data_IF_819866123083
#
_entry.id   IF_819866123083
#
_cell.length_a   1.000
_cell.length_b   1.000
_cell.length_c   1.000
_cell.angle_alpha   90.00
_cell.angle_beta   90.00
_cell.angle_gamma   90.00
#
_symmetry.space_group_name_H-M   'P 1'
#
loop_
_entity.id
_entity.type
_entity.pdbx_description
1 polymer ?
#
# COMPACT_ATOMS: atom_id res chain seq x y z
N UNK A 1 -7.30 -12.55 -3.28
CA UNK A 1 -8.15 -11.54 -2.23
C UNK A 1 -7.36 -10.28 -2.10
N UNK A 2 -8.15 -9.11 -2.06
CA UNK A 2 -7.61 -8.08 -2.27
C UNK A 2 -7.26 -7.85 -0.54
N UNK A 3 -6.44 -6.67 -0.13
CA UNK A 3 -5.93 -6.37 1.23
C UNK A 3 -6.80 -5.83 2.03
N UNK A 4 -7.79 -5.42 0.97
CA UNK A 4 -8.79 -5.01 1.94
C UNK A 4 -9.59 -5.89 3.14
N UNK A 5 -9.22 -7.83 2.20
CA UNK A 5 -9.65 -8.74 3.38
C UNK A 5 -8.78 -8.50 4.88
N UNK A 6 -7.78 -8.35 4.90
CA UNK A 6 -6.66 -8.25 5.67
C UNK A 6 -7.45 -7.86 7.48
N UNK A 7 -8.24 -6.89 7.13
CA UNK A 7 -8.55 -6.68 8.30
C UNK A 7 -9.51 -7.25 9.02
N UNK A 8 -9.57 -7.34 10.42
CA UNK A 8 -10.55 -8.43 10.98
C UNK A 8 -10.94 -7.52 12.19
N UNK A 9 -12.46 -7.52 11.87
CA UNK A 9 -13.26 -6.97 12.80
C UNK A 9 -14.04 -7.21 13.48
N UNK A 10 -13.64 -7.76 14.98
CA UNK A 10 -14.65 -8.48 15.69
C UNK A 10 -15.06 -8.04 16.24
N UNK A 11 -15.71 -6.55 16.45
CA UNK A 11 -16.66 -5.98 16.86
C UNK A 11 -16.78 -4.06 16.60
N UNK A 12 -17.80 -3.77 17.35
CA UNK A 12 -17.65 -2.12 17.14
C UNK A 12 -16.48 -1.25 17.23
N UNK A 13 -16.13 -1.91 18.02
CA UNK A 13 -14.97 -0.61 18.01
C UNK A 13 -13.89 -1.09 17.30
N UNK A 14 -13.66 -2.35 16.97
CA UNK A 14 -12.82 -2.22 16.08
C UNK A 14 -13.09 -2.36 14.76
N UNK A 15 -14.43 -2.03 14.20
CA UNK A 15 -14.52 -1.61 13.17
C UNK A 15 -14.40 0.07 13.12
N UNK A 16 -14.60 0.36 14.18
CA UNK A 16 -14.63 2.20 13.94
C UNK A 16 -13.21 2.31 13.86
N UNK A 17 -12.48 1.87 14.37
CA UNK A 17 -11.02 1.94 14.42
C UNK A 17 -10.34 1.65 12.77
N UNK A 18 -10.92 0.70 12.45
CA UNK A 18 -10.74 0.68 11.32
C UNK A 18 -10.95 1.05 10.08
N UNK A 19 -12.33 1.99 10.38
CA UNK A 19 -13.00 2.84 9.07
C UNK A 19 -11.70 4.02 9.36
N UNK A 20 -11.54 4.75 11.01
CA UNK A 20 -11.03 5.80 10.85
C UNK A 20 -9.04 5.66 10.27
N UNK A 21 -8.83 4.26 10.63
CA UNK A 21 -6.97 4.07 10.27
C UNK A 21 -7.75 4.35 8.56
N UNK A 22 -8.71 3.79 8.08
CA UNK A 22 -8.32 3.83 6.35
C UNK A 22 -8.69 4.93 5.74
N UNK A 23 -9.29 6.04 6.50
CA UNK A 23 -9.77 7.10 6.72
C UNK A 23 -8.27 7.95 6.37
N UNK A 24 -7.90 8.15 7.31
CA UNK A 24 -6.65 8.04 7.69
C UNK A 24 -5.38 8.37 6.79
N UNK A 25 -5.31 6.49 6.12
CA UNK A 25 -4.35 6.75 5.77
C UNK A 25 -4.57 6.50 4.13
N UNK A 26 -6.05 6.97 3.30
CA UNK A 26 -6.73 7.31 2.07
C UNK A 26 -6.18 8.95 1.91
N UNK A 27 -6.05 9.82 3.05
CA UNK A 27 -5.69 11.15 3.32
C UNK A 27 -4.50 11.44 3.32
N UNK A 28 -3.64 10.53 4.03
CA UNK A 28 -1.70 10.83 4.10
C UNK A 28 -0.94 9.95 2.85
N UNK A 29 -1.47 8.84 2.56
CA UNK A 29 -0.44 8.07 1.89
C UNK A 29 0.14 8.41 0.64
N UNK A 30 -0.33 9.03 0.03
CA UNK A 30 0.10 9.77 -1.00
C UNK A 30 1.43 10.57 -0.46
N UNK A 31 1.48 11.32 0.52
CA UNK A 31 2.73 12.17 0.96
C UNK A 31 3.71 11.21 1.48
N UNK A 32 4.80 11.16 0.81
CA UNK A 32 6.38 10.62 0.73
C UNK A 32 6.55 10.87 2.37
N UNK A 33 6.44 11.88 3.30
CA UNK A 33 6.60 11.99 4.37
C UNK A 33 5.69 12.06 5.59
N UNK A 34 5.07 11.35 5.13
CA UNK A 34 3.85 10.65 5.96
C UNK A 34 4.54 9.59 7.16
N UNK A 35 4.65 9.71 8.00
CA UNK A 35 4.77 8.67 8.69
C UNK A 35 4.11 8.25 9.96
N UNK A 36 4.77 6.98 10.30
CA UNK A 36 4.34 6.46 11.31
C UNK A 36 3.62 6.57 12.73
N UNK A 37 4.48 8.08 13.28
CA UNK A 37 4.79 8.67 14.42
C UNK A 37 3.34 9.51 13.80
N UNK A 38 3.14 10.30 12.95
CA UNK A 38 2.36 11.16 12.18
C UNK A 38 1.04 10.28 12.31
N UNK A 39 0.95 9.11 11.56
CA UNK A 39 -0.28 8.04 11.38
C UNK A 39 -0.75 7.88 13.00
N UNK A 40 0.06 7.74 14.11
CA UNK A 40 -0.22 7.47 15.68
C UNK A 40 -1.11 8.65 15.86
N UNK A 41 -0.46 9.92 15.64
CA UNK A 41 -1.10 11.47 16.22
C UNK A 41 -2.30 11.89 15.67
N UNK A 42 -2.48 11.59 14.31
CA UNK A 42 -3.66 11.66 13.99
C UNK A 42 -4.57 11.00 14.20
N UNK A 43 -4.31 9.65 14.77
CA UNK A 43 -5.67 8.57 15.10
C UNK A 43 -5.53 8.90 16.66
N UNK A 44 -4.77 9.86 17.35
CA UNK A 44 -4.63 10.08 18.83
C UNK A 44 -4.61 8.97 19.86
N UNK A 45 -3.47 8.38 19.33
CA UNK A 45 -2.75 7.10 20.14
C UNK A 45 -1.40 7.66 20.12
N UNK A 46 -0.97 7.04 21.38
CA UNK A 46 0.35 7.05 21.51
C UNK A 46 1.01 5.39 20.38
N UNK A 47 2.37 5.72 20.69
CA UNK A 47 2.95 4.65 19.49
C UNK A 47 2.93 2.96 20.29
N UNK A 48 2.95 2.67 21.44
CA UNK A 48 2.32 1.44 21.50
C UNK A 48 1.12 0.79 21.46
N UNK A 49 0.52 2.05 21.63
CA UNK A 49 -1.18 1.80 21.45
C UNK A 49 -1.45 1.32 20.24
N UNK A 50 -1.06 2.36 19.08
CA UNK A 50 -1.27 2.43 18.12
C UNK A 50 -0.76 1.22 17.22
N UNK A 51 0.67 0.51 17.67
CA UNK A 51 0.96 -0.53 17.44
C UNK A 51 -0.05 -1.88 17.53
N UNK A 52 0.31 -1.65 18.76
CA UNK A 52 -1.07 -3.07 19.06
C UNK A 52 -2.40 -3.03 18.47
N UNK A 53 -2.59 -1.75 18.63
CA UNK A 53 -4.64 -1.81 17.82
C UNK A 53 -3.90 -2.13 15.91
N UNK A 54 -3.60 -1.49 15.70
CA UNK A 54 -3.22 -1.63 14.44
C UNK A 54 -3.04 -3.49 13.75
N UNK A 55 -2.00 -4.12 14.39
CA UNK A 55 -1.93 -5.08 14.46
C UNK A 55 -2.80 -5.94 14.55
N UNK A 56 -3.44 -5.91 15.56
CA UNK A 56 -4.82 -6.09 15.82
C UNK A 56 -6.15 -6.30 15.42
N UNK A 57 -6.25 -5.76 14.40
CA UNK A 57 -6.75 -5.42 13.38
C UNK A 57 -6.81 -5.85 12.15
N UNK A 58 -5.31 -5.64 11.74
CA UNK A 58 -5.26 -5.86 10.18
C UNK A 58 -4.34 -7.07 9.93
N UNK A 59 -3.19 -7.31 11.14
CA UNK A 59 -2.13 -8.51 11.02
C UNK A 59 -0.84 -8.03 10.31
N UNK A 60 -1.15 -6.48 10.29
CA UNK A 60 0.08 -5.79 9.99
C UNK A 60 0.93 -5.23 10.92
N UNK A 61 2.39 -4.66 11.11
CA UNK A 61 2.68 -3.52 11.74
C UNK A 61 1.81 -2.31 11.28
N UNK A 62 2.08 -1.24 12.09
CA UNK A 62 1.60 0.05 11.16
C UNK A 62 2.63 0.47 9.66
N UNK A 63 3.42 0.17 9.88
CA UNK A 63 4.52 0.49 8.78
C UNK A 63 4.40 -0.45 7.71
N UNK A 64 4.51 -1.79 7.71
CA UNK A 64 3.62 -2.85 7.27
C UNK A 64 2.13 -2.72 6.17
N UNK A 65 1.49 -2.41 7.19
CA UNK A 65 0.56 -1.55 6.99
C UNK A 65 0.20 -0.70 5.69
N UNK A 66 1.09 0.50 5.99
CA UNK A 66 0.71 1.54 5.37
C UNK A 66 1.77 1.29 3.79
N UNK A 67 2.59 0.71 3.96
CA UNK A 67 3.61 0.44 2.64
C UNK A 67 2.64 -0.85 1.80
N UNK A 68 2.05 -1.81 2.38
CA UNK A 68 0.50 -2.79 1.63
C UNK A 68 -0.28 -1.37 1.03
N UNK A 69 -0.26 -1.03 1.68
CA UNK A 69 -1.38 -0.02 1.67
C UNK A 69 -1.06 0.93 -0.01
N UNK A 70 0.14 1.24 0.10
CA UNK A 70 0.65 2.44 -1.08
C UNK A 70 0.47 1.54 -2.29
N UNK A 71 1.12 0.00 -1.76
CA UNK A 71 1.59 -0.63 -3.15
C UNK A 71 0.25 -0.97 -3.83
N UNK A 72 -0.67 -1.51 -3.14
CA UNK A 72 -2.17 -1.99 -3.36
C UNK A 72 -2.94 -0.32 -4.42
N UNK A 73 -2.50 0.65 -3.79
CA UNK A 73 -2.70 2.00 -4.63
C UNK A 73 -1.99 1.71 -6.15
N UNK A 74 -0.76 1.72 -5.78
CA UNK A 74 0.22 1.35 -6.75
C UNK A 74 0.09 0.48 -8.43
N UNK A 75 -0.82 -0.75 -7.57
CA UNK A 75 -1.00 -1.82 -8.70
C UNK A 75 -2.56 -1.10 -9.38
N UNK A 76 -3.23 -0.55 -8.85
CA UNK A 76 -4.36 0.20 -9.44
C UNK A 76 -3.55 0.56 -10.54
N UNK A 77 -2.95 1.84 -10.19
CA UNK A 77 -2.18 3.08 -10.69
C UNK A 77 -1.56 2.53 -12.12
N UNK A 78 -1.28 1.37 -11.81
CA UNK A 78 -0.13 1.15 -13.38
C UNK A 78 -1.04 -0.02 -14.25
N UNK A 79 -2.56 0.16 -13.89
CA UNK A 79 -3.40 -0.37 -15.05
C UNK A 79 -4.62 0.71 -15.44
N UNK A 80 -4.35 1.72 -14.59
CA UNK A 80 -5.40 2.86 -15.29
C UNK A 80 -4.71 4.02 -15.73
N UNK A 81 -3.58 4.32 -15.34
CA UNK A 81 -2.48 5.73 -15.41
C UNK A 81 -1.63 5.45 -16.27
N UNK A 82 -1.59 6.66 -17.38
CA UNK A 82 -0.64 6.57 -18.19
C UNK A 82 0.59 7.20 -17.55
N UNK A 83 1.55 6.47 -16.57
CA UNK A 83 2.38 6.52 -15.67
C UNK A 83 3.40 6.03 -15.86
N UNK A 84 5.05 6.51 -15.48
CA UNK A 84 6.27 5.49 -15.83
C UNK A 84 5.95 4.78 -14.07
N UNK A 85 6.88 3.94 -14.42
CA UNK A 85 6.69 3.17 -12.83
C UNK A 85 7.03 4.23 -11.61
N UNK A 86 8.36 5.24 -12.30
CA UNK A 86 8.97 5.78 -11.11
C UNK A 86 7.90 6.55 -10.29
N UNK A 87 6.68 7.57 -11.62
CA UNK A 87 5.77 8.32 -11.45
C UNK A 87 4.95 7.55 -10.19
N UNK A 88 4.52 6.41 -10.46
CA UNK A 88 3.34 5.88 -9.77
C UNK A 88 3.94 5.60 -8.27
N UNK A 89 5.34 5.37 -8.26
CA UNK A 89 6.03 5.01 -7.03
C UNK A 89 6.12 6.29 -6.13
N UNK A 90 6.42 7.70 -7.00
CA UNK A 90 6.03 8.94 -5.79
C UNK A 90 4.53 9.40 -6.10
N UNK A 91 3.68 8.98 -7.31
CA UNK A 91 1.80 9.15 -6.67
C UNK A 91 1.67 8.45 -5.63
N UNK A 92 2.47 7.23 -5.01
CA UNK A 92 1.70 6.45 -3.96
C UNK A 92 2.14 6.75 -2.67
N UNK A 93 3.57 7.97 -2.65
CA UNK A 93 3.94 8.13 -1.32
C UNK A 93 5.51 7.29 -1.31
N UNK A 94 6.37 6.71 -2.30
CA UNK A 94 7.37 6.11 -1.95
C UNK A 94 8.19 6.93 -2.59
N UNK A 95 9.35 7.55 -1.89
CA UNK A 95 10.20 8.23 -3.04
C UNK A 95 11.43 7.38 -3.24
N UNK A 96 11.36 6.38 -3.35
CA UNK A 96 12.52 5.66 -3.95
C UNK A 96 12.21 4.18 -5.00
N UNK A 97 12.23 4.62 -6.62
CA UNK A 97 11.56 3.84 -7.41
C UNK A 97 12.26 2.33 -7.15
N UNK A 98 13.24 2.04 -6.95
CA UNK A 98 14.30 1.16 -6.92
C UNK A 98 13.71 0.53 -5.59
N UNK A 99 13.21 0.80 -4.78
CA UNK A 99 12.87 0.27 -3.63
C UNK A 99 11.66 -0.31 -3.48
N UNK A 100 10.86 1.18 -4.54
CA UNK A 100 9.48 0.45 -4.55
C UNK A 100 9.09 -0.74 -5.47
N UNK A 101 9.88 -0.99 -6.79
CA UNK A 101 9.81 -1.99 -7.59
C UNK A 101 9.93 -3.26 -6.68
N UNK A 102 11.18 -3.38 -6.07
CA UNK A 102 11.44 -4.11 -4.69
C UNK A 102 10.17 -4.96 -3.82
N UNK A 103 9.77 -3.72 -2.93
CA UNK A 103 8.87 -4.00 -2.93
C UNK A 103 7.03 -4.40 -3.61
N UNK A 104 7.14 -3.84 -4.46
CA UNK A 104 6.15 -4.30 -5.54
C UNK A 104 6.28 -6.12 -5.71
N UNK A 105 7.45 -6.31 -6.29
CA UNK A 105 7.57 -7.85 -6.38
C UNK A 105 7.58 -8.52 -5.58
N UNK A 106 7.89 -8.30 -4.26
CA UNK A 106 8.04 -9.15 -3.19
C UNK A 106 6.35 -9.32 -2.99
N UNK A 107 5.26 -8.60 -2.66
CA UNK A 107 4.02 -8.13 -2.59
C UNK A 107 2.97 -8.98 -3.22
N UNK A 108 3.46 -8.76 -4.57
CA UNK A 108 2.65 -9.16 -5.72
C UNK A 108 3.19 -9.98 -6.46
N UNK A 109 4.54 -10.50 -6.60
CA UNK A 109 5.08 -11.92 -7.13
C UNK A 109 5.44 -11.71 -8.77
N UNK A 110 5.22 -9.81 -9.02
CA UNK A 110 6.13 -9.73 -10.36
C UNK A 110 6.21 -8.03 -10.25
N UNK A 111 7.38 -7.77 -11.34
CA UNK A 111 7.77 -6.55 -11.06
C UNK A 111 6.37 -5.45 -11.12
N UNK A 112 6.47 -4.43 -11.01
CA UNK A 112 5.83 -3.51 -11.60
C UNK A 112 5.56 -3.37 -13.36
N UNK A 113 6.42 -3.33 -13.74
CA UNK A 113 6.39 -3.37 -15.28
C UNK A 113 5.71 -4.46 -15.85
N UNK A 114 6.34 -5.93 -15.17
CA UNK A 114 5.35 -6.68 -15.47
C UNK A 114 4.00 -7.24 -15.13
N UNK A 115 3.72 -6.57 -14.14
CA UNK A 115 2.16 -6.81 -13.93
C UNK A 115 1.14 -5.69 -14.46
N UNK A 116 2.09 -4.45 -15.27
CA UNK A 116 1.34 -3.99 -15.98
C UNK A 116 0.87 -4.09 -17.51
N UNK A 117 2.02 -5.54 -17.92
CA UNK A 117 1.62 -5.75 -19.07
C UNK A 117 1.10 -7.04 -19.04
N UNK A 118 0.57 -7.80 -17.85
CA UNK A 118 -0.10 -8.62 -17.62
C UNK A 118 -1.92 -8.31 -17.72
N UNK A 119 -2.29 -7.39 -19.03
CA UNK A 119 -3.71 -6.60 -18.65
C UNK A 119 -4.41 -8.21 -19.16
N UNK A 120 -5.94 -7.69 -19.07
CA UNK A 120 -7.02 -9.26 -19.33
C UNK A 120 -6.50 -9.38 -20.60
N UNK A 121 -6.42 -8.58 -21.73
CA UNK A 121 -6.68 -9.32 -22.98
C UNK A 121 -5.14 -10.40 -23.38
N UNK A 122 -4.44 -10.29 -22.35
CA UNK A 122 -3.48 -11.28 -22.40
C UNK A 122 -2.26 -11.35 -23.01
N UNK A 123 -2.18 -10.41 -24.09
CA UNK A 123 -1.12 -10.60 -24.57
C UNK A 123 0.46 -10.84 -23.30
N UNK A 124 0.03 -11.90 -23.55
CA UNK A 124 1.66 -12.49 -22.55
C UNK A 124 2.91 -12.25 -23.23
N UNK A 125 3.66 -11.85 -24.22
CA UNK A 125 4.51 -11.80 -24.41
C UNK A 125 5.65 -11.52 -23.85
N UNK A 126 6.79 -12.32 -23.94
CA UNK A 126 7.56 -12.57 -23.50
C UNK A 126 7.79 -11.06 -23.70
N UNK A 127 9.11 -10.40 -22.26
CA UNK A 127 9.25 -8.93 -22.38
C UNK A 127 10.80 -8.92 -21.75
N UNK A 128 11.88 -7.89 -21.94
CA UNK A 128 12.75 -7.76 -21.78
C UNK A 128 12.69 -6.84 -20.45
N UNK A 129 11.56 -7.11 -19.76
CA UNK A 129 10.94 -5.75 -18.82
C UNK A 129 11.98 -5.44 -18.07
N UNK A 130 12.65 -3.87 -17.75
CA UNK A 130 13.42 -3.59 -16.67
C UNK A 130 12.71 -2.62 -15.75
N UNK A 131 12.94 -3.48 -14.84
CA UNK A 131 12.28 -2.77 -13.35
C UNK A 131 12.55 -1.25 -13.29
N UNK A 132 11.84 -0.27 -12.95
CA UNK A 132 12.51 0.60 -12.27
C UNK A 132 12.84 1.15 -11.86
#
# INVERSE_FOLDING_TARGET
>A
PGLAHSIICTNDKDQKFSAKLNEVLNEHMTDTEFSVNDFAGIMGLGRTVFYKKVRGVTGYSPYEYLRVIRLKKAAEMLLTEDLTIAEVAYSVGINDPFYFSKCFKSQFGVSPSAYRKKLPEGENEPTNDVDV
#
